data_IF_054553029915
#
_entry.id   IF_054553029915
#
_cell.length_a   1.000
_cell.length_b   1.000
_cell.length_c   1.000
_cell.angle_alpha   90.00
_cell.angle_beta   90.00
_cell.angle_gamma   90.00
#
_symmetry.space_group_name_H-M   'P 1'
#
loop_
_entity.id
_entity.type
_entity.pdbx_description
1 polymer ?
#
# COMPACT_ATOMS: atom_id res chain seq x y z
N UNK A 1 36.54 -12.55 2.96
CA UNK A 1 35.48 -12.20 4.14
C UNK A 1 34.16 -10.99 3.77
N UNK A 2 33.35 -11.29 3.45
CA UNK A 2 32.93 -10.47 2.60
C UNK A 2 31.22 -10.55 3.65
N UNK A 3 30.96 -9.31 5.12
CA UNK A 3 29.63 -9.85 5.82
C UNK A 3 28.75 -8.55 4.93
N UNK A 4 27.92 -9.41 4.56
CA UNK A 4 26.80 -9.81 3.87
C UNK A 4 25.57 -8.67 5.08
N UNK A 5 25.70 -7.59 4.98
CA UNK A 5 24.86 -6.74 5.85
C UNK A 5 23.40 -7.07 5.58
N UNK A 6 23.10 -8.30 6.64
CA UNK A 6 21.66 -8.31 6.69
C UNK A 6 20.69 -6.77 7.16
N UNK A 7 20.02 -6.31 6.69
CA UNK A 7 18.82 -5.19 6.91
C UNK A 7 18.51 -5.76 7.62
N UNK A 8 17.90 -5.11 8.45
CA UNK A 8 16.79 -5.61 9.51
C UNK A 8 15.72 -5.25 8.79
N UNK A 9 14.60 -6.26 8.09
CA UNK A 9 13.40 -6.29 8.21
C UNK A 9 12.56 -5.17 8.29
N UNK A 10 12.72 -3.99 6.93
CA UNK A 10 11.45 -2.80 8.22
C UNK A 10 10.21 -3.47 8.24
N UNK A 11 9.85 -3.03 9.50
CA UNK A 11 8.53 -3.40 10.33
C UNK A 11 7.89 -3.25 9.62
N UNK A 12 7.07 -4.24 9.25
CA UNK A 12 5.64 -4.38 7.78
C UNK A 12 4.45 -3.84 8.54
N UNK A 13 4.62 -2.75 9.17
CA UNK A 13 3.28 -1.94 9.53
C UNK A 13 2.65 -1.46 8.30
N UNK A 14 1.09 -1.80 8.38
CA UNK A 14 0.44 -2.01 7.91
C UNK A 14 0.53 -0.12 7.03
N UNK A 15 0.04 0.00 6.27
CA UNK A 15 -0.14 1.57 6.05
C UNK A 15 -1.21 1.87 6.70
N UNK A 16 -1.58 3.06 7.00
CA UNK A 16 -2.43 4.36 7.76
C UNK A 16 -2.37 5.52 7.72
N UNK A 17 -2.98 6.30 8.57
CA UNK A 17 -3.16 7.98 7.99
C UNK A 17 -2.50 8.61 9.68
N UNK A 18 -1.68 9.21 9.58
CA UNK A 18 -1.10 9.71 10.90
C UNK A 18 -2.20 11.28 11.46
N UNK A 19 -2.81 11.70 10.14
CA UNK A 19 -3.24 12.89 10.37
C UNK A 19 -3.88 13.50 9.22
N UNK A 20 -4.66 14.51 9.70
CA UNK A 20 -4.49 15.54 8.37
C UNK A 20 -3.88 16.54 8.48
N UNK A 21 -3.25 17.30 7.30
CA UNK A 21 -2.34 17.97 7.39
C UNK A 21 -3.57 19.56 7.58
N UNK A 22 -3.94 20.27 8.76
CA UNK A 22 -4.79 21.68 8.53
C UNK A 22 -3.71 22.58 8.05
N UNK A 23 -2.18 22.69 7.70
CA UNK A 23 -2.21 23.64 7.28
C UNK A 23 -2.27 23.86 5.53
N UNK A 24 -2.74 22.29 5.15
CA UNK A 24 -3.16 22.50 3.70
C UNK A 24 -4.57 22.65 3.27
N UNK A 25 -5.17 22.69 4.74
CA UNK A 25 -6.76 23.34 4.59
C UNK A 25 -7.13 24.66 4.18
N UNK A 26 -8.31 24.72 2.99
CA UNK A 26 -8.25 26.58 2.47
C UNK A 26 -8.89 27.27 4.25
N UNK A 27 -7.71 28.64 3.77
CA UNK A 27 -7.80 29.75 4.47
C UNK A 27 -9.51 30.24 4.96
N UNK A 28 -10.31 29.88 4.38
CA UNK A 28 -11.75 30.43 4.55
C UNK A 28 -12.86 29.66 5.17
N UNK A 29 -12.35 28.25 5.62
CA UNK A 29 -13.03 27.56 6.24
C UNK A 29 -13.64 28.05 7.64
N UNK A 30 -15.01 27.57 8.03
CA UNK A 30 -15.53 28.75 8.45
C UNK A 30 -16.10 29.41 8.98
N UNK A 31 -15.92 30.59 7.27
CA UNK A 31 -16.37 31.61 7.29
C UNK A 31 -17.81 31.62 6.12
N UNK A 32 -18.48 32.97 6.10
CA UNK A 32 -19.25 32.78 5.10
C UNK A 32 -19.21 32.66 3.57
N UNK A 33 -18.10 32.64 3.28
CA UNK A 33 -17.76 32.48 1.86
C UNK A 33 -16.74 31.29 1.76
N UNK A 34 -16.60 30.54 2.67
CA UNK A 34 -15.78 28.67 2.74
C UNK A 34 -16.84 28.25 2.16
N UNK A 35 -16.21 26.75 1.18
CA UNK A 35 -16.44 26.23 0.33
C UNK A 35 -17.01 24.92 0.98
N UNK A 36 -18.27 24.43 0.76
CA UNK A 36 -18.96 23.35 1.49
C UNK A 36 -18.60 21.94 1.69
N UNK A 37 -17.70 22.04 0.17
CA UNK A 37 -16.79 20.69 0.38
C UNK A 37 -15.71 20.81 -0.39
N UNK A 38 -14.61 20.32 0.11
CA UNK A 38 -13.07 20.74 -0.26
C UNK A 38 -12.21 19.44 -0.19
N UNK A 39 -11.11 19.48 -0.61
CA UNK A 39 -10.03 18.39 -0.41
C UNK A 39 -9.83 18.34 1.15
N UNK A 40 -9.59 17.46 1.74
CA UNK A 40 -8.95 17.37 2.89
C UNK A 40 -7.61 16.40 3.06
N UNK A 41 -6.43 16.75 2.79
CA UNK A 41 -4.86 16.11 2.93
C UNK A 41 -4.89 15.32 4.24
N UNK A 42 -4.22 13.78 4.01
CA UNK A 42 -4.22 13.20 4.88
C UNK A 42 -2.68 12.92 4.76
N UNK A 43 -1.73 12.30 5.95
CA UNK A 43 -0.52 12.04 5.63
C UNK A 43 -0.35 10.65 6.25
N UNK A 44 0.31 9.97 4.90
CA UNK A 44 0.44 8.53 5.38
C UNK A 44 1.52 8.51 6.69
N UNK A 45 1.49 7.07 7.40
CA UNK A 45 2.33 7.05 8.59
C UNK A 45 3.68 6.55 7.46
N UNK A 46 4.00 5.93 6.64
CA UNK A 46 4.58 5.99 5.74
C UNK A 46 4.79 5.97 4.44
N UNK A 47 5.71 5.78 3.70
CA UNK A 47 5.61 5.62 1.92
C UNK A 47 4.75 4.45 1.35
N UNK A 48 3.48 4.99 0.77
CA UNK A 48 3.00 3.51 0.44
C UNK A 48 3.96 2.71 -1.00
N UNK A 49 3.48 1.95 -0.70
CA UNK A 49 4.55 0.70 -1.74
C UNK A 49 3.58 0.98 -3.20
N UNK A 50 3.95 0.62 -4.48
CA UNK A 50 3.38 0.55 -5.61
C UNK A 50 2.37 0.05 -5.66
N UNK A 51 2.51 -1.31 -4.81
CA UNK A 51 1.31 -2.33 -5.07
C UNK A 51 -0.21 -2.12 -3.99
N UNK A 52 0.31 -1.55 -3.16
CA UNK A 52 -0.89 -0.26 -2.44
C UNK A 52 -1.26 0.70 -3.33
N UNK A 53 -0.78 1.44 -4.06
CA UNK A 53 -0.98 2.56 -5.15
C UNK A 53 -1.86 1.74 -6.16
N UNK A 54 -1.40 0.83 -6.57
CA UNK A 54 -2.49 0.21 -7.72
C UNK A 54 -3.48 -0.47 -6.82
N UNK A 55 -3.63 -0.69 -5.81
CA UNK A 55 -4.83 -1.56 -5.32
C UNK A 55 -5.99 -0.18 -5.12
N UNK A 56 -5.58 0.98 -4.34
CA UNK A 56 -6.47 1.82 -3.84
C UNK A 56 -6.64 3.07 -5.22
N UNK A 57 -5.58 2.87 -6.34
CA UNK A 57 -6.48 3.32 -7.64
C UNK A 57 -7.37 2.30 -8.07
N UNK A 58 -7.92 1.31 -7.50
CA UNK A 58 -8.60 -0.06 -8.44
C UNK A 58 -10.08 0.67 -7.91
N UNK A 59 -10.97 0.09 -8.57
CA UNK A 59 -12.41 0.08 -9.05
C UNK A 59 -13.15 0.07 -7.50
N UNK A 60 -12.86 -1.16 -7.23
CA UNK A 60 -13.33 -1.82 -5.80
C UNK A 60 -13.39 -0.56 -4.56
N UNK A 61 -12.47 0.62 -4.61
CA UNK A 61 -12.43 1.80 -3.95
C UNK A 61 -13.15 2.67 -3.99
N UNK A 62 -13.41 2.34 -5.39
CA UNK A 62 -15.07 3.72 -5.45
C UNK A 62 -15.92 3.45 -5.45
N UNK A 63 -16.64 1.76 -5.67
CA UNK A 63 -17.62 1.45 -5.33
C UNK A 63 -17.55 1.45 -3.98
N UNK A 64 -16.83 1.06 -2.74
CA UNK A 64 -17.13 0.71 -1.45
C UNK A 64 -17.39 2.37 -1.14
N UNK A 65 -16.63 3.15 -1.62
CA UNK A 65 -17.43 4.96 -1.05
C UNK A 65 -18.75 5.00 -1.47
N UNK A 66 -18.74 4.38 -2.39
CA UNK A 66 -20.57 4.69 -3.19
C UNK A 66 -21.09 4.16 -2.15
N UNK A 67 -21.11 2.78 -2.03
CA UNK A 67 -21.82 1.72 -1.02
C UNK A 67 -22.15 2.48 0.33
N UNK A 68 -21.33 3.28 0.79
CA UNK A 68 -21.21 3.63 2.12
C UNK A 68 -21.71 5.14 2.02
N UNK A 69 -22.25 5.15 0.58
CA UNK A 69 -22.69 6.51 0.38
C UNK A 69 -21.75 8.04 0.27
N UNK A 70 -20.93 7.57 0.17
CA UNK A 70 -19.74 8.83 -0.61
C UNK A 70 -19.27 8.86 -1.89
N UNK A 71 -20.11 8.29 -2.64
CA UNK A 71 -19.81 8.09 -4.34
C UNK A 71 -19.46 9.01 -4.64
N UNK A 72 -19.84 10.60 -4.12
CA UNK A 72 -18.87 11.70 -4.79
C UNK A 72 -17.36 12.18 -4.51
N UNK A 73 -17.59 11.17 -3.08
CA UNK A 73 -15.33 11.39 -2.60
C UNK A 73 -14.62 10.98 -3.52
N UNK A 74 -13.43 11.53 -3.75
CA UNK A 74 -12.72 10.92 -4.76
C UNK A 74 -11.21 10.65 -3.62
N UNK A 75 -10.51 9.58 -3.84
CA UNK A 75 -9.13 9.02 -3.37
C UNK A 75 -8.58 9.90 -3.79
N UNK A 76 -7.78 10.43 -4.62
CA UNK A 76 -6.02 10.89 -4.43
C UNK A 76 -5.20 10.39 -4.16
N UNK A 77 -3.85 9.81 -4.31
CA UNK A 77 -2.38 10.27 -3.62
C UNK A 77 -1.65 11.10 -4.81
N UNK A 78 -0.92 11.97 -3.66
CA UNK A 78 0.49 12.83 -3.67
C UNK A 78 1.43 12.67 -3.26
N UNK A 79 2.35 11.90 -3.55
CA UNK A 79 3.66 11.69 -3.00
C UNK A 79 3.56 10.96 -1.44
N UNK A 80 3.23 11.40 -0.31
CA UNK A 80 3.32 10.68 1.08
C UNK A 80 2.33 11.55 1.26
N UNK A 81 1.14 11.81 0.60
CA UNK A 81 -0.41 12.04 1.04
C UNK A 81 -1.42 11.86 0.60
N UNK A 82 -2.35 10.96 1.23
CA UNK A 82 -4.06 11.02 0.64
C UNK A 82 -4.57 12.52 0.34
N UNK A 83 -5.00 12.97 -0.73
CA UNK A 83 -5.81 14.21 -0.88
C UNK A 83 -7.34 13.21 -0.96
N UNK A 84 -7.98 13.82 -0.06
CA UNK A 84 -9.58 13.15 0.24
C UNK A 84 -10.66 14.21 -0.65
N UNK A 85 -11.07 14.17 -2.17
CA UNK A 85 -11.46 15.29 -2.96
C UNK A 85 -12.99 15.13 -2.47
N UNK A 86 -13.11 16.13 -2.56
CA UNK A 86 -15.17 16.38 -2.31
C UNK A 86 -15.55 16.19 -1.39
N UNK A 87 -14.68 16.08 -0.21
CA UNK A 87 -15.70 15.98 1.33
C UNK A 87 -15.28 17.39 2.12
N UNK A 88 -16.03 17.08 3.29
CA UNK A 88 -15.69 17.83 4.51
C UNK A 88 -14.99 17.41 5.55
N UNK A 89 -14.50 18.09 6.48
CA UNK A 89 -14.04 17.85 8.22
C UNK A 89 -15.11 16.74 9.02
N UNK A 90 -16.40 17.49 8.59
CA UNK A 90 -17.78 16.92 9.26
C UNK A 90 -18.27 15.63 9.00
N UNK A 91 -17.76 15.03 7.26
CA UNK A 91 -17.98 13.92 6.78
C UNK A 91 -16.98 12.87 7.25
N UNK A 92 -15.79 13.22 7.51
CA UNK A 92 -14.52 12.39 7.93
C UNK A 92 -14.86 12.26 9.85
N UNK A 93 -15.58 13.16 10.00
CA UNK A 93 -15.46 12.94 11.96
C UNK A 93 -16.92 11.92 11.57
N UNK A 94 -18.13 12.06 11.18
CA UNK A 94 -19.17 11.38 10.72
C UNK A 94 -18.78 9.98 10.52
N UNK A 95 -17.66 9.23 9.45
CA UNK A 95 -17.14 8.20 9.30
C UNK A 95 -16.19 7.66 8.12
N UNK A 96 -16.36 8.74 7.18
CA UNK A 96 -15.42 8.59 6.26
C UNK A 96 -13.90 8.50 6.79
N UNK A 97 -13.67 8.85 7.67
CA UNK A 97 -11.98 8.51 8.17
C UNK A 97 -11.62 7.15 8.42
N UNK A 98 -12.63 6.66 9.25
CA UNK A 98 -12.98 5.09 9.61
C UNK A 98 -13.26 4.35 8.51
N UNK A 99 -14.03 4.84 7.62
CA UNK A 99 -13.90 3.71 5.91
C UNK A 99 -12.55 3.94 5.38
N UNK A 100 -12.24 4.95 5.28
CA UNK A 100 -10.52 5.15 4.46
C UNK A 100 -10.01 4.68 5.61
N UNK A 101 -9.41 4.33 6.70
CA UNK A 101 -8.65 3.67 7.75
C UNK A 101 -8.89 2.03 7.67
N UNK A 102 -9.98 1.62 7.21
CA UNK A 102 -10.64 0.36 6.99
C UNK A 102 -9.79 -0.14 5.44
N UNK A 103 -10.00 0.62 4.38
CA UNK A 103 -9.70 0.55 3.29
C UNK A 103 -7.95 0.32 2.41
N UNK A 104 -7.65 1.37 3.85
CA UNK A 104 -6.25 1.35 3.73
C UNK A 104 -5.41 -0.06 4.92
N UNK A 105 -6.34 -0.19 5.29
CA UNK A 105 -5.90 -1.63 6.18
C UNK A 105 -5.58 -2.80 5.31
N UNK A 106 -6.95 -3.01 4.25
CA UNK A 106 -7.25 -4.12 3.62
C UNK A 106 -6.59 -4.44 2.49
N UNK A 107 -6.25 -3.27 1.90
CA UNK A 107 -5.21 -2.80 0.68
C UNK A 107 -4.02 -3.41 0.92
N UNK A 108 -3.27 -2.78 2.33
CA UNK A 108 -1.75 -3.48 3.23
C UNK A 108 -1.77 -4.69 3.14
N UNK A 109 -2.95 -5.27 3.97
CA UNK A 109 -3.19 -6.95 4.10
C UNK A 109 -3.04 -7.81 2.67
N UNK A 110 -3.90 -7.04 1.82
CA UNK A 110 -3.80 -7.65 0.52
C UNK A 110 -2.30 -7.17 -0.04
N UNK A 111 -1.88 -6.45 -0.41
CA UNK A 111 -0.48 -6.08 -0.96
C UNK A 111 0.94 -7.37 -0.35
N UNK A 112 0.46 -7.26 1.12
CA UNK A 112 1.19 -8.40 1.84
C UNK A 112 1.15 -9.63 2.01
N UNK A 113 -0.06 -10.27 1.96
CA UNK A 113 0.22 -11.44 1.67
C UNK A 113 0.13 -11.70 0.20
N UNK A 114 -0.15 -11.50 -0.99
CA UNK A 114 0.78 -11.09 -2.24
C UNK A 114 2.07 -11.43 -2.77
N UNK A 115 2.46 -10.21 -1.56
CA UNK A 115 3.90 -10.81 -1.75
C UNK A 115 4.81 -11.98 -0.98
N UNK A 116 4.28 -12.25 -0.18
CA UNK A 116 4.81 -13.26 0.47
C UNK A 116 4.35 -14.55 -0.13
N UNK A 117 3.48 -14.66 -1.22
CA UNK A 117 3.02 -15.98 -2.04
C UNK A 117 4.01 -15.38 -3.19
N UNK A 118 4.51 -14.24 -3.59
CA UNK A 118 5.22 -14.02 -4.71
C UNK A 118 6.62 -14.66 -4.51
N UNK A 119 6.79 -14.43 -3.34
CA UNK A 119 8.43 -14.94 -2.15
C UNK A 119 8.59 -16.66 -2.22
N UNK A 120 7.13 -17.32 -1.36
CA UNK A 120 7.56 -18.75 -1.68
C UNK A 120 7.25 -19.24 -2.92
N UNK A 121 6.70 -18.54 -3.98
CA UNK A 121 6.91 -18.96 -5.13
C UNK A 121 8.14 -19.43 -5.86
N UNK A 122 9.30 -17.88 -5.61
CA UNK A 122 10.61 -17.87 -5.97
C UNK A 122 11.13 -18.37 -4.99
N UNK A 123 10.86 -19.04 -3.99
CA UNK A 123 12.05 -19.68 -3.07
C UNK A 123 11.57 -21.16 -3.64
N UNK A 124 10.54 -21.58 -3.86
CA UNK A 124 10.50 -22.67 -4.66
C UNK A 124 10.94 -23.16 -5.79
N UNK A 125 11.24 -22.10 -6.80
CA UNK A 125 11.27 -22.92 -7.89
C UNK A 125 12.88 -22.37 -7.71
N UNK A 126 13.73 -21.99 -6.81
CA UNK A 126 15.21 -21.49 -6.52
C UNK A 126 15.28 -22.83 -6.02
N UNK A 127 14.95 -23.46 -5.40
CA UNK A 127 14.84 -24.95 -4.70
C UNK A 127 15.06 -25.87 -5.71
N UNK A 128 14.24 -25.72 -6.94
CA UNK A 128 14.10 -26.96 -7.71
C UNK A 128 15.41 -26.45 -8.69
N UNK A 129 16.19 -25.34 -9.15
CA UNK A 129 16.91 -25.28 -9.99
C UNK A 129 18.44 -25.86 -8.94
N UNK A 130 18.28 -25.77 -8.05
CA UNK A 130 19.38 -26.23 -6.74
C UNK A 130 19.76 -27.66 -7.18
N UNK A 131 18.79 -28.79 -7.41
CA UNK A 131 18.38 -29.68 -7.51
C UNK A 131 19.04 -30.04 -8.32
N UNK A 132 19.00 -29.61 -9.96
CA UNK A 132 18.79 -29.65 -10.94
C UNK A 132 20.55 -29.27 -11.31
N UNK A 133 21.10 -28.58 -11.00
CA UNK A 133 22.21 -27.88 -11.05
C UNK A 133 23.27 -28.78 -10.41
N UNK A 134 22.60 -29.40 -8.89
CA UNK A 134 23.66 -30.46 -8.00
C UNK A 134 23.80 -31.97 -8.87
N UNK A 135 22.28 -32.57 -9.43
CA UNK A 135 22.54 -33.25 -9.96
C UNK A 135 23.24 -33.89 -11.56
N UNK A 136 23.30 -32.39 -12.60
CA UNK A 136 24.21 -32.36 -13.14
C UNK A 136 25.85 -32.00 -12.62
N UNK A 137 25.83 -31.58 -11.78
CA UNK A 137 27.59 -32.01 -11.04
C UNK A 137 27.79 -33.03 -11.21
N UNK A 138 27.20 -33.78 -10.24
CA UNK A 138 27.36 -35.43 -9.59
C UNK A 138 27.45 -36.00 -11.26
N UNK A 139 26.54 -35.80 -12.41
CA UNK A 139 26.94 -36.67 -13.60
C UNK A 139 27.53 -36.22 -14.43
N UNK A 140 28.17 -35.00 -14.38
CA UNK A 140 29.54 -34.52 -14.74
C UNK A 140 30.83 -35.01 -14.52
N UNK A 141 30.58 -35.30 -12.98
CA UNK A 141 31.97 -35.70 -11.78
C UNK A 141 32.12 -37.46 -11.94
N UNK A 142 31.22 -37.89 -12.83
CA UNK A 142 31.30 -39.64 -13.62
C UNK A 142 32.07 -39.69 -14.02
N UNK A 143 32.04 -38.53 -15.32
CA UNK A 143 32.70 -38.61 -16.32
C UNK A 143 34.33 -38.61 -16.61
N UNK A 144 35.01 -39.81 -17.04
CA UNK A 144 36.30 -39.91 -16.99
C UNK A 144 37.22 -40.09 -18.66
N UNK A 145 38.01 -39.10 -18.92
CA UNK A 145 38.08 -39.66 -20.30
C UNK A 145 39.96 -40.63 -20.11
N UNK A 146 39.87 -41.42 -20.48
CA UNK A 146 41.39 -41.98 -20.37
C UNK A 146 42.52 -41.86 -21.47
#
# INVERSE_FOLDING_TARGET
>A
MTTTQSQPVQSASLLSLSGVLASALPHDLGTAKGPALYTVPAVFSRRPEPRELDLLHGIDVSRRLDESGYGDVELLVSDRRLLITNTNLEELKAGLARLVGTILREISEQALLERISRAEELDALSLIEEHRLEALRSSAAEIHFD
#
